data_IF_419576597967
#
_entry.id   IF_419576597967
#
_cell.length_a   1.000
_cell.length_b   1.000
_cell.length_c   1.000
_cell.angle_alpha   90.00
_cell.angle_beta   90.00
_cell.angle_gamma   90.00
#
_symmetry.space_group_name_H-M   'P 1'
#
loop_
_entity.id
_entity.type
_entity.pdbx_description
1 polymer ?
#
# COMPACT_ATOMS: atom_id res chain seq x y z
N UNK A 1 6.68 -16.93 -25.49
CA UNK A 1 5.45 -15.72 -25.26
C UNK A 1 4.57 -16.34 -23.91
N UNK A 2 4.99 -17.76 -22.88
CA UNK A 2 4.36 -18.36 -21.61
C UNK A 2 4.49 -16.87 -20.54
N UNK A 3 5.88 -16.66 -20.20
CA UNK A 3 6.17 -15.93 -19.31
C UNK A 3 5.83 -14.59 -18.86
N UNK A 4 5.78 -13.93 -19.95
CA UNK A 4 4.51 -12.82 -19.60
C UNK A 4 2.91 -12.78 -19.50
N UNK A 5 2.66 -13.96 -20.07
CA UNK A 5 1.08 -14.08 -19.62
C UNK A 5 1.04 -14.72 -18.22
N UNK A 6 2.27 -15.68 -17.67
CA UNK A 6 2.35 -15.70 -16.37
C UNK A 6 2.71 -14.25 -15.18
N UNK A 7 3.56 -13.33 -15.75
CA UNK A 7 3.87 -11.92 -15.23
C UNK A 7 2.50 -11.59 -14.90
N UNK A 8 1.26 -11.10 -16.20
CA UNK A 8 0.30 -10.32 -16.16
C UNK A 8 -0.86 -10.99 -15.20
N UNK A 9 -0.64 -12.62 -14.93
CA UNK A 9 -1.61 -13.12 -14.26
C UNK A 9 -1.24 -13.01 -12.85
N UNK A 10 -0.06 -13.23 -12.41
CA UNK A 10 0.30 -12.91 -11.21
C UNK A 10 -0.01 -11.54 -10.67
N UNK A 11 0.53 -9.92 -11.79
CA UNK A 11 -0.62 -8.79 -11.67
C UNK A 11 -1.62 -8.63 -11.03
N UNK A 12 -2.30 -9.67 -12.08
CA UNK A 12 -4.11 -9.75 -11.83
C UNK A 12 -4.30 -10.32 -10.52
N UNK A 13 -3.70 -11.68 -10.13
CA UNK A 13 -3.92 -12.01 -8.53
C UNK A 13 -3.36 -10.95 -7.32
N UNK A 14 -2.84 -10.59 -7.83
CA UNK A 14 -2.08 -9.80 -6.46
C UNK A 14 -3.17 -8.10 -6.74
N UNK A 15 -3.63 -7.46 -7.61
CA UNK A 15 -4.45 -6.38 -7.96
C UNK A 15 -5.62 -6.91 -7.22
N UNK A 16 -5.90 -7.98 -7.54
CA UNK A 16 -7.27 -8.69 -7.10
C UNK A 16 -7.70 -9.01 -5.57
N UNK A 17 -6.02 -9.26 -4.92
CA UNK A 17 -6.31 -9.60 -3.73
C UNK A 17 -6.32 -8.04 -3.08
N UNK A 18 -5.59 -7.46 -3.48
CA UNK A 18 -5.35 -5.38 -2.98
C UNK A 18 -6.67 -5.31 -2.90
N UNK A 19 -7.49 -5.03 -4.28
CA UNK A 19 -8.60 -3.92 -4.56
C UNK A 19 -10.01 -5.35 -3.34
N UNK A 20 -9.57 -6.55 -3.21
CA UNK A 20 -10.87 -6.97 -1.60
C UNK A 20 -10.34 -6.71 -0.75
N UNK A 21 -8.99 -6.48 -0.41
CA UNK A 21 -7.97 -6.16 0.94
C UNK A 21 -8.89 -4.63 1.29
N UNK A 22 -8.79 -4.01 0.36
CA UNK A 22 -8.95 -2.46 0.35
C UNK A 22 -10.54 -2.27 0.40
N UNK A 23 -11.13 -3.07 -0.26
CA UNK A 23 -12.39 -2.52 -0.36
C UNK A 23 -13.37 -3.30 0.76
N UNK A 24 -12.74 -4.25 1.75
CA UNK A 24 -13.65 -5.32 2.84
C UNK A 24 -12.70 -5.37 4.07
N UNK A 25 -11.23 -4.83 4.20
CA UNK A 25 -10.53 -5.08 5.26
C UNK A 25 -10.72 -3.89 5.90
N UNK A 26 -11.44 -3.12 5.35
CA UNK A 26 -11.79 -1.98 6.13
C UNK A 26 -13.09 -2.21 7.50
N UNK A 27 -13.38 -3.17 7.44
CA UNK A 27 -14.42 -3.74 8.09
C UNK A 27 -13.74 -4.70 9.32
N UNK A 28 -12.53 -5.28 8.88
CA UNK A 28 -12.15 -5.77 9.87
C UNK A 28 -11.39 -5.57 10.24
N UNK A 29 -11.17 -4.27 10.26
CA UNK A 29 -10.18 -3.27 11.07
C UNK A 29 -10.76 -1.98 12.16
N UNK A 30 -11.39 -2.56 13.29
CA UNK A 30 -11.75 -2.19 14.17
C UNK A 30 -10.94 -1.23 14.79
N UNK A 31 -11.07 0.10 14.10
CA UNK A 31 -9.90 0.95 14.07
C UNK A 31 -11.02 2.18 15.31
N UNK A 32 -10.48 2.34 16.51
CA UNK A 32 -10.95 3.09 17.10
C UNK A 32 -11.09 4.72 16.75
N UNK A 33 -11.48 5.38 16.52
CA UNK A 33 -11.17 6.98 15.81
C UNK A 33 -10.65 7.50 17.25
N UNK A 34 -9.55 7.66 17.26
CA UNK A 34 -8.55 8.48 18.24
C UNK A 34 -7.61 9.11 17.29
N UNK A 35 -7.13 10.25 18.32
CA UNK A 35 -6.26 11.20 17.02
C UNK A 35 -5.05 10.64 16.87
N UNK A 36 -4.73 9.46 17.80
CA UNK A 36 -4.10 9.04 17.16
C UNK A 36 -3.62 8.38 15.79
N UNK A 37 -4.88 7.20 16.07
CA UNK A 37 -4.73 6.70 14.69
C UNK A 37 -5.05 7.43 13.81
N UNK A 38 -5.82 8.72 13.81
CA UNK A 38 -6.17 9.18 12.45
C UNK A 38 -4.99 9.62 12.19
N UNK A 39 -4.02 10.42 12.71
CA UNK A 39 -2.87 10.70 12.32
C UNK A 39 -1.65 9.64 12.11
N UNK A 40 -1.49 8.93 12.49
CA UNK A 40 -0.70 7.34 11.91
C UNK A 40 -1.47 7.33 10.32
N UNK A 41 -2.25 7.34 10.24
CA UNK A 41 -2.78 6.83 8.89
C UNK A 41 -2.81 7.94 7.64
N UNK A 42 -2.58 8.93 8.36
CA UNK A 42 -2.24 10.47 6.95
C UNK A 42 -1.19 10.84 7.00
N UNK A 43 -0.13 10.62 8.25
CA UNK A 43 1.44 10.77 8.46
C UNK A 43 2.24 9.90 7.56
N UNK A 44 1.61 8.33 8.10
CA UNK A 44 2.23 7.42 7.22
C UNK A 44 2.86 7.22 5.54
N UNK A 45 1.56 7.56 5.26
CA UNK A 45 1.99 7.63 3.39
C UNK A 45 3.25 8.69 3.22
N UNK A 46 2.98 10.03 3.93
CA UNK A 46 3.82 10.97 3.46
C UNK A 46 5.17 10.72 4.14
N UNK A 47 5.30 10.37 5.20
CA UNK A 47 6.61 9.76 5.64
C UNK A 47 7.50 8.68 4.84
N UNK A 48 6.73 7.97 4.33
CA UNK A 48 7.08 7.04 3.33
C UNK A 48 7.70 7.31 2.42
N UNK A 49 6.75 8.20 1.31
CA UNK A 49 7.35 8.92 0.29
C UNK A 49 8.36 9.96 0.64
N UNK A 50 8.63 10.45 2.26
CA UNK A 50 9.47 11.47 2.16
C UNK A 50 10.96 11.05 2.35
N UNK A 51 10.74 9.67 2.69
CA UNK A 51 12.03 8.97 2.73
C UNK A 51 12.59 8.32 1.96
N UNK A 52 11.62 7.52 1.24
CA UNK A 52 11.93 7.46 -0.45
C UNK A 52 12.74 8.35 -0.89
N UNK A 53 11.94 9.13 -1.30
CA UNK A 53 13.16 10.63 -1.82
C UNK A 53 13.83 10.93 -1.02
N UNK A 54 13.98 11.25 -0.14
CA UNK A 54 15.15 11.76 0.92
C UNK A 54 16.75 10.89 0.72
N UNK A 55 16.13 9.15 0.98
CA UNK A 55 16.97 8.43 0.80
C UNK A 55 17.60 8.26 -1.15
N UNK A 56 16.49 8.42 -1.94
CA UNK A 56 17.04 8.72 -3.51
C UNK A 56 17.82 10.13 -3.75
N UNK A 57 17.48 10.97 -2.85
CA UNK A 57 18.10 12.00 -3.21
C UNK A 57 19.75 12.04 -2.22
N UNK A 58 20.11 11.23 -1.49
CA UNK A 58 21.33 10.79 -1.13
C UNK A 58 22.06 10.16 -1.50
N UNK A 59 21.03 9.18 -2.45
CA UNK A 59 22.35 8.23 -3.48
C UNK A 59 22.78 8.96 -4.87
N UNK A 60 22.34 10.25 -5.38
CA UNK A 60 22.36 10.82 -6.37
C UNK A 60 23.57 12.04 -6.11
#
# INVERSE_FOLDING_TARGET
MDNQAIFVFKILLLSLGLSLLVKYGGRYLELQPTTITVLTIVLMPSLAIGLILGWRYWQV
#
